data_IF_617679585809
#
_entry.id   IF_617679585809
#
_cell.length_a   1.000
_cell.length_b   1.000
_cell.length_c   1.000
_cell.angle_alpha   90.00
_cell.angle_beta   90.00
_cell.angle_gamma   90.00
#
_symmetry.space_group_name_H-M   'P 1'
#
loop_
_entity.id
_entity.type
_entity.pdbx_description
1 polymer ?
#
# COMPACT_ATOMS: atom_id res chain seq x y z
N UNK A 1 -8.38 -25.38 18.84
CA UNK A 1 -8.36 -24.03 18.23
C UNK A 1 -9.13 -23.51 18.10
N UNK A 2 -9.37 -22.79 19.03
CA UNK A 2 -10.98 -21.60 19.04
C UNK A 2 -11.14 -20.81 17.91
N UNK A 3 -12.00 -21.25 16.78
CA UNK A 3 -12.73 -20.53 15.39
C UNK A 3 -12.84 -19.19 15.76
N UNK A 4 -13.00 -18.91 16.74
CA UNK A 4 -13.77 -17.42 17.30
C UNK A 4 -12.77 -15.85 17.88
N UNK A 5 -11.33 -16.21 17.65
CA UNK A 5 -10.71 -15.15 17.70
C UNK A 5 -10.42 -14.46 16.29
N UNK A 6 -11.49 -14.61 14.53
CA UNK A 6 -10.62 -14.21 13.60
C UNK A 6 -11.31 -12.13 13.85
N UNK A 7 -10.31 -11.53 13.31
CA UNK A 7 -10.23 -10.31 13.51
C UNK A 7 -11.49 -9.68 12.63
N UNK A 8 -12.70 -9.39 13.67
CA UNK A 8 -14.17 -8.96 12.55
C UNK A 8 -13.54 -8.12 11.90
N UNK A 9 -14.06 -8.59 10.51
CA UNK A 9 -13.91 -7.36 8.89
C UNK A 9 -15.14 -6.57 9.00
N UNK A 10 -14.89 -5.77 10.32
CA UNK A 10 -16.19 -4.91 10.83
C UNK A 10 -15.33 -3.52 9.61
N UNK A 11 -15.84 -3.95 8.26
CA UNK A 11 -15.15 -3.01 7.17
C UNK A 11 -15.83 -1.49 7.46
N UNK A 12 -16.30 -0.86 8.17
CA UNK A 12 -16.33 0.72 8.67
C UNK A 12 -15.14 1.49 8.03
N UNK A 13 -14.01 1.56 8.76
CA UNK A 13 -12.73 2.90 8.26
C UNK A 13 -12.40 2.27 7.30
N UNK A 14 -12.61 1.29 6.58
CA UNK A 14 -11.75 0.73 4.91
C UNK A 14 -12.66 1.78 4.06
N UNK A 15 -13.41 1.17 3.91
CA UNK A 15 -14.30 2.68 2.95
C UNK A 15 -14.33 4.09 3.29
N UNK A 16 -13.84 4.33 4.78
CA UNK A 16 -13.73 5.97 4.85
C UNK A 16 -12.39 6.43 4.37
N UNK A 17 -11.61 5.54 4.35
CA UNK A 17 -10.12 5.89 4.40
C UNK A 17 -9.76 5.20 2.38
N UNK A 18 -10.68 4.75 1.49
CA UNK A 18 -10.61 4.44 0.02
C UNK A 18 -11.28 5.96 -0.23
N UNK A 19 -12.39 6.58 0.47
CA UNK A 19 -13.04 7.75 0.47
C UNK A 19 -11.86 9.15 0.24
N UNK A 20 -11.10 8.65 0.96
CA UNK A 20 -9.97 9.89 1.85
C UNK A 20 -8.84 9.55 0.65
N UNK A 21 -8.60 8.66 0.13
CA UNK A 21 -7.70 8.17 -1.07
C UNK A 21 -8.10 9.19 -2.08
N UNK A 22 -9.31 8.69 -2.29
CA UNK A 22 -10.14 9.22 -3.62
C UNK A 22 -10.14 11.10 -3.97
N UNK A 23 -10.77 11.32 -2.81
CA UNK A 23 -10.68 12.65 -2.54
C UNK A 23 -8.93 13.46 -2.23
N UNK A 24 -8.75 13.13 -1.77
CA UNK A 24 -6.66 13.42 -1.81
C UNK A 24 -6.18 13.56 -3.15
N UNK A 25 -6.46 12.58 -4.18
CA UNK A 25 -5.94 12.12 -5.29
C UNK A 25 -6.62 13.27 -6.20
N UNK A 26 -8.25 13.19 -6.72
CA UNK A 26 -8.88 14.35 -6.93
C UNK A 26 -8.64 15.73 -6.57
N UNK A 27 -8.34 16.04 -5.18
CA UNK A 27 -8.57 17.03 -5.01
C UNK A 27 -6.84 17.67 -5.04
N UNK A 28 -5.86 16.67 -4.98
CA UNK A 28 -4.31 17.10 -5.53
C UNK A 28 -4.34 17.60 -6.71
N UNK A 29 -4.70 16.94 -7.60
CA UNK A 29 -5.13 17.10 -9.09
C UNK A 29 -5.92 18.86 -9.34
N UNK A 30 -6.83 18.96 -8.73
CA UNK A 30 -7.80 20.14 -9.19
C UNK A 30 -6.54 20.89 -8.21
N UNK A 31 -6.15 20.52 -7.33
CA UNK A 31 -5.19 22.28 -6.34
C UNK A 31 -3.30 22.21 -7.93
N UNK A 32 -3.41 21.33 -8.52
CA UNK A 32 -2.20 21.77 -9.41
C UNK A 32 -2.47 22.19 -10.63
N UNK A 33 -3.77 21.14 -11.50
CA UNK A 33 -4.10 21.88 -12.58
C UNK A 33 -5.44 22.43 -13.03
N UNK A 34 -6.13 23.04 -11.63
CA UNK A 34 -7.38 23.75 -12.08
C UNK A 34 -7.29 25.02 -12.94
N UNK A 35 -7.55 25.47 -13.70
CA UNK A 35 -7.65 26.69 -14.33
C UNK A 35 -8.08 27.93 -13.55
N UNK A 36 -7.56 28.28 -12.78
CA UNK A 36 -7.92 29.41 -12.07
C UNK A 36 -7.31 30.96 -13.10
N UNK A 37 -8.09 31.83 -13.00
CA UNK A 37 -9.73 31.95 -12.64
C UNK A 37 -10.64 31.32 -13.89
N UNK A 38 -10.56 30.87 -15.13
CA UNK A 38 -11.53 30.88 -16.12
C UNK A 38 -12.24 29.26 -15.45
N UNK A 39 -12.27 28.50 -14.07
CA UNK A 39 -13.53 28.33 -13.66
C UNK A 39 -13.19 26.01 -13.95
N UNK A 40 -13.95 25.58 -13.04
CA UNK A 40 -13.39 24.31 -13.22
C UNK A 40 -14.87 23.59 -14.58
N UNK A 41 -14.11 23.03 -15.49
CA UNK A 41 -15.46 22.31 -16.61
C UNK A 41 -15.12 21.14 -16.08
N UNK A 42 -16.17 20.11 -17.27
CA UNK A 42 -16.61 19.02 -17.32
C UNK A 42 -15.58 17.95 -17.41
N UNK A 43 -14.98 18.40 -18.29
CA UNK A 43 -13.63 17.81 -18.65
C UNK A 43 -12.59 17.64 -16.98
N UNK A 44 -12.52 18.85 -16.87
CA UNK A 44 -11.29 19.06 -15.52
C UNK A 44 -12.11 18.12 -14.69
N UNK A 45 -13.32 17.75 -14.44
CA UNK A 45 -13.94 16.98 -13.52
C UNK A 45 -13.98 15.66 -13.58
N UNK A 46 -13.95 15.30 -15.05
CA UNK A 46 -13.28 14.09 -15.53
C UNK A 46 -12.29 13.39 -14.91
N UNK A 47 -11.32 14.17 -15.66
CA UNK A 47 -9.65 14.17 -15.13
C UNK A 47 -9.79 14.20 -13.74
N UNK A 48 -9.83 14.85 -13.17
CA UNK A 48 -9.53 14.78 -11.69
C UNK A 48 -10.37 13.19 -10.72
N UNK A 49 -11.93 13.13 -11.28
CA UNK A 49 -12.18 11.77 -11.25
C UNK A 49 -10.84 10.67 -11.09
N UNK A 50 -10.65 10.63 -12.74
CA UNK A 50 -9.66 9.76 -13.03
C UNK A 50 -8.94 9.16 -12.17
N UNK A 51 -7.87 10.41 -11.86
CA UNK A 51 -6.85 10.33 -10.81
C UNK A 51 -6.71 10.40 -9.79
N UNK A 52 -7.84 10.69 -9.64
CA UNK A 52 -8.15 10.15 -7.93
C UNK A 52 -8.40 8.49 -7.61
N UNK A 53 -9.35 8.12 -8.45
CA UNK A 53 -9.63 6.85 -9.40
C UNK A 53 -8.37 5.73 -9.03
N UNK A 54 -7.44 6.72 -10.09
CA UNK A 54 -6.15 6.30 -10.65
C UNK A 54 -5.37 5.73 -8.89
N UNK A 55 -4.98 6.82 -8.11
CA UNK A 55 -4.85 6.88 -6.86
C UNK A 55 -5.44 5.82 -6.25
N UNK A 56 -6.41 5.36 -5.78
CA UNK A 56 -7.36 4.80 -5.26
C UNK A 56 -6.93 2.90 -5.28
N UNK A 57 -6.68 3.08 -7.05
CA UNK A 57 -6.64 1.62 -7.22
C UNK A 57 -5.11 1.04 -6.95
N UNK A 58 -4.05 1.95 -7.08
CA UNK A 58 -2.66 1.91 -6.63
C UNK A 58 -2.52 1.70 -5.20
N UNK A 59 -3.45 2.44 -4.01
CA UNK A 59 -3.70 2.28 -2.77
C UNK A 59 -4.39 0.79 -2.41
N UNK A 60 -5.33 -0.11 -3.13
CA UNK A 60 -5.62 -0.83 -2.78
C UNK A 60 -4.59 -2.08 -3.08
N UNK A 61 -3.93 -1.85 -4.21
CA UNK A 61 -3.05 -3.04 -4.75
C UNK A 61 -2.10 -2.89 -3.62
N UNK A 62 -1.64 -1.56 -3.43
CA UNK A 62 -0.17 -1.10 -1.63
C UNK A 62 -0.63 -1.64 -0.73
N UNK A 63 -1.88 -0.70 -0.22
CA UNK A 63 -2.35 -1.27 1.22
C UNK A 63 -3.05 -2.37 1.70
N UNK A 64 -3.73 -2.66 0.44
CA UNK A 64 -4.88 -3.83 0.57
C UNK A 64 -4.23 -5.10 0.53
N UNK A 65 -2.97 -5.37 -0.34
CA UNK A 65 -2.66 -6.29 -0.50
C UNK A 65 -1.71 -6.92 0.68
N UNK A 66 -1.14 -5.28 1.20
CA UNK A 66 -0.22 -5.72 2.50
C UNK A 66 -1.34 -6.14 3.53
N UNK A 67 -2.35 -5.64 3.90
CA UNK A 67 -3.18 -5.62 4.83
C UNK A 67 -3.83 -7.24 5.03
N UNK A 68 -3.86 -7.66 3.43
CA UNK A 68 -4.77 -8.82 3.32
C UNK A 68 -3.18 -9.89 3.87
N UNK A 69 -1.96 -9.67 3.56
CA UNK A 69 -1.02 -10.34 3.73
C UNK A 69 -0.55 -10.63 5.16
N UNK A 70 -0.58 -9.42 5.65
CA UNK A 70 -0.59 -9.08 7.06
C UNK A 70 -2.12 -9.93 8.10
N UNK A 71 -2.78 -10.23 7.74
CA UNK A 71 -4.08 -11.08 8.26
C UNK A 71 -3.89 -12.10 8.23
N UNK A 72 -3.48 -12.53 7.09
CA UNK A 72 -3.22 -13.78 6.54
C UNK A 72 -2.19 -14.41 7.63
N UNK A 73 -0.93 -13.62 7.63
CA UNK A 73 0.26 -14.16 8.42
C UNK A 73 0.05 -13.91 10.15
N UNK A 74 -0.97 -13.21 10.59
CA UNK A 74 -1.38 -12.90 11.89
C UNK A 74 -2.40 -14.25 12.17
N UNK A 75 -3.09 -14.92 10.85
CA UNK A 75 -4.27 -15.63 11.32
C UNK A 75 -3.34 -16.95 11.43
N UNK A 76 -2.47 -16.95 10.40
CA UNK A 76 -1.20 -18.28 10.23
C UNK A 76 -0.62 -18.37 11.75
N UNK A 77 -0.56 -18.01 12.57
CA UNK A 77 -0.23 -17.54 14.33
C UNK A 77 1.15 -16.84 14.13
N UNK A 78 1.63 -16.33 13.38
CA UNK A 78 2.92 -15.14 12.95
C UNK A 78 2.31 -14.23 14.30
N UNK A 79 3.47 -13.20 14.00
CA UNK A 79 3.65 -11.87 15.33
C UNK A 79 3.82 -10.85 14.30
N UNK A 80 3.71 -9.33 14.40
CA UNK A 80 3.61 -8.64 14.02
C UNK A 80 4.88 -8.14 14.23
N UNK A 81 5.69 -8.67 15.05
CA UNK A 81 7.27 -8.52 15.08
C UNK A 81 8.11 -9.46 13.99
N UNK A 82 8.14 -10.10 13.41
CA UNK A 82 8.91 -11.08 13.12
C UNK A 82 9.16 -10.89 12.01
N UNK A 83 10.54 -10.55 12.12
CA UNK A 83 11.53 -11.11 11.06
C UNK A 83 11.07 -10.75 9.47
N UNK A 84 10.21 -11.80 8.35
CA UNK A 84 9.69 -11.79 7.33
C UNK A 84 8.64 -10.75 7.51
N UNK A 85 7.94 -9.97 8.44
CA UNK A 85 6.48 -9.54 8.02
C UNK A 85 7.10 -7.76 8.31
N UNK A 86 8.42 -7.86 8.98
CA UNK A 86 8.96 -6.08 8.87
C UNK A 86 10.16 -5.84 8.03
N UNK A 87 10.49 -7.13 7.42
CA UNK A 87 11.76 -6.82 6.72
C UNK A 87 11.37 -6.14 5.19
N UNK A 88 10.19 -6.46 4.80
CA UNK A 88 9.45 -5.79 3.63
C UNK A 88 9.77 -3.86 3.78
N UNK A 89 8.64 -3.76 4.71
CA UNK A 89 8.85 -2.30 5.15
C UNK A 89 9.54 -1.55 5.54
N UNK A 90 10.91 -2.19 6.74
CA UNK A 90 11.93 -1.72 6.69
C UNK A 90 12.76 -1.34 5.29
N UNK A 91 12.76 -1.99 4.57
CA UNK A 91 13.32 -1.81 3.25
C UNK A 91 12.68 -1.06 2.28
N UNK A 92 11.52 -0.54 2.39
CA UNK A 92 10.50 0.22 1.85
C UNK A 92 10.89 1.58 2.41
N UNK A 93 11.16 2.11 3.67
CA UNK A 93 11.12 2.72 4.31
C UNK A 93 12.50 3.76 4.05
N UNK A 94 13.67 2.65 4.27
CA UNK A 94 14.83 2.72 3.74
C UNK A 94 15.27 3.43 2.36
N UNK A 95 14.71 2.38 1.89
CA UNK A 95 14.48 3.30 0.16
C UNK A 95 13.99 4.43 0.05
N UNK A 96 12.79 4.84 1.08
CA UNK A 96 12.61 5.99 0.40
C UNK A 96 13.21 7.22 1.09
N UNK A 97 13.68 6.85 2.00
CA UNK A 97 14.75 7.48 2.98
C UNK A 97 15.73 8.36 2.02
N UNK A 98 16.43 7.14 1.67
CA UNK A 98 17.73 7.44 0.76
C UNK A 98 17.48 7.72 0.07
N UNK A 99 16.35 7.93 -1.33
CA UNK A 99 15.94 8.68 -2.33
C UNK A 99 15.26 9.79 -2.19
N UNK A 100 15.00 10.38 -0.58
CA UNK A 100 14.42 11.44 -0.86
C UNK A 100 15.50 12.04 -0.35
N UNK A 101 16.36 11.54 0.22
CA UNK A 101 17.58 12.68 0.83
C UNK A 101 18.64 12.74 -0.58
N UNK A 102 18.85 12.04 -1.93
CA UNK A 102 19.28 12.40 -2.45
C UNK A 102 18.73 13.38 -3.96
N UNK A 103 17.22 13.24 -3.61
CA UNK A 103 16.46 13.63 -4.86
C UNK A 103 15.66 15.07 -4.59
N UNK A 104 15.47 14.98 -3.28
CA UNK A 104 14.33 16.20 -2.75
C UNK A 104 12.84 15.82 -3.52
N UNK A 105 12.08 14.55 -4.32
CA UNK A 105 11.21 14.28 -4.66
C UNK A 105 10.54 13.15 -4.43
N UNK A 106 9.37 13.67 -3.29
CA UNK A 106 8.72 12.87 -3.04
C UNK A 106 8.20 12.17 -3.94
N UNK A 107 7.81 12.21 -5.27
CA UNK A 107 7.13 10.83 -6.00
C UNK A 107 8.53 10.18 -6.63
N UNK A 108 9.51 10.35 -6.37
CA UNK A 108 10.57 9.67 -6.80
C UNK A 108 10.99 8.67 -5.68
N UNK A 109 10.85 9.02 -4.30
CA UNK A 109 10.84 8.53 -3.25
C UNK A 109 9.55 7.45 -2.86
N UNK A 110 8.47 7.85 -2.76
CA UNK A 110 7.28 7.12 -3.28
C UNK A 110 7.11 5.68 -3.82
N UNK A 111 7.28 6.46 -5.45
CA UNK A 111 7.55 5.43 -6.05
C UNK A 111 8.84 4.24 -5.65
N UNK A 112 10.17 4.60 -5.26
CA UNK A 112 10.96 3.96 -5.09
C UNK A 112 10.73 2.67 -4.10
N UNK A 113 9.81 3.35 -3.06
CA UNK A 113 9.15 2.74 -1.15
C UNK A 113 8.42 1.28 -1.94
N UNK A 114 7.82 2.08 -2.89
CA UNK A 114 6.77 0.65 -3.56
C UNK A 114 7.11 -0.17 -4.19
N UNK A 115 7.96 0.45 -5.00
CA UNK A 115 8.51 -1.36 -5.49
C UNK A 115 9.51 -1.88 -4.97
N UNK A 116 10.53 -1.28 -4.03
CA UNK A 116 11.10 -2.06 -2.90
C UNK A 116 10.54 -2.98 -2.18
N UNK A 117 9.22 -2.67 -1.92
CA UNK A 117 8.53 -3.04 -0.94
C UNK A 117 7.83 -3.92 -1.61
N UNK A 118 6.91 -4.22 -2.84
CA UNK A 118 6.86 -5.41 -3.90
C UNK A 118 7.43 -6.43 -3.72
N UNK A 119 8.88 -5.88 -3.95
CA UNK A 119 10.39 -6.58 -4.22
C UNK A 119 10.58 -7.61 -3.12
N UNK A 120 10.68 -7.05 -2.29
CA UNK A 120 10.84 -7.85 -0.75
C UNK A 120 9.69 -8.84 -0.43
N UNK A 121 8.50 -8.12 -0.38
CA UNK A 121 6.95 -8.95 0.09
C UNK A 121 7.58 -10.32 -1.09
N UNK A 122 7.52 -10.17 -2.07
CA UNK A 122 7.91 -11.39 -2.95
C UNK A 122 8.89 -12.42 -2.68
N UNK A 123 9.92 -11.71 -2.28
CA UNK A 123 11.55 -12.39 -1.92
C UNK A 123 10.97 -13.22 -0.55
N UNK A 124 10.25 -12.41 0.17
CA UNK A 124 10.34 -13.31 1.99
C UNK A 124 8.93 -14.24 1.51
N UNK A 125 7.81 -14.36 0.52
CA UNK A 125 7.07 -14.92 0.29
C UNK A 125 8.07 -16.31 0.11
N UNK A 126 8.69 -16.24 -1.08
CA UNK A 126 9.34 -17.37 -1.57
C UNK A 126 10.32 -17.86 -0.85
N UNK A 127 10.93 -17.07 0.01
CA UNK A 127 12.17 -17.81 1.28
C UNK A 127 11.22 -18.25 1.96
N UNK A 128 10.26 -17.60 2.58
CA UNK A 128 8.88 -19.01 3.45
C UNK A 128 8.75 -19.65 3.19
N UNK A 129 8.29 -20.01 1.79
CA UNK A 129 7.86 -21.18 0.86
C UNK A 129 8.53 -22.03 1.36
N UNK A 130 9.95 -21.80 0.82
CA UNK A 130 11.29 -22.77 0.24
C UNK A 130 11.30 -23.32 1.88
N UNK A 131 12.07 -22.30 2.79
CA UNK A 131 12.43 -23.00 3.56
C UNK A 131 11.03 -23.59 5.00
N UNK A 132 9.81 -23.43 4.69
CA UNK A 132 8.73 -24.36 5.24
C UNK A 132 8.56 -25.69 4.44
N UNK A 133 8.54 -25.76 3.39
CA UNK A 133 8.52 -26.69 2.61
C UNK A 133 9.51 -28.15 2.69
N UNK A 134 10.77 -26.82 2.86
CA UNK A 134 12.13 -28.45 3.41
C UNK A 134 11.52 -28.79 4.66
N UNK A 135 11.04 -28.14 5.44
CA UNK A 135 11.03 -28.59 6.94
C UNK A 135 9.92 -29.63 6.86
N UNK A 136 8.63 -29.44 5.97
CA UNK A 136 7.91 -30.53 5.87
C UNK A 136 8.13 -31.78 5.17
N UNK A 137 9.02 -32.00 4.33
CA UNK A 137 9.42 -33.22 3.05
C UNK A 137 10.76 -33.53 4.53
N UNK A 138 11.20 -33.66 6.00
CA UNK A 138 11.66 -34.32 6.75
C UNK A 138 10.85 -35.46 7.81
#
# INVERSE_FOLDING_TARGET
MSLHDRLPDRLRPWHLLMLAVFVAGAGLSAARNAPFPAGVGIQDLVLFTIEGLFGLVIFQFTVGNVWAAAVEYRNAGGSWRDLPFLAPVVLAVFAAATLYAVSGNVGVAASAAFWVFVGATAVTAVAVNVVVGYTEAE
#
